data_IF_805620900424
#
_entry.id   IF_805620900424
#
_cell.length_a   1.000
_cell.length_b   1.000
_cell.length_c   1.000
_cell.angle_alpha   90.00
_cell.angle_beta   90.00
_cell.angle_gamma   90.00
#
_symmetry.space_group_name_H-M   'P 1'
#
loop_
_entity.id
_entity.type
_entity.pdbx_description
1 polymer ?
#
# COMPACT_ATOMS: atom_id res chain seq x y z
N UNK A 1 -13.63 5.49 10.86
CA UNK A 1 -13.98 4.35 9.50
C UNK A 1 -13.77 5.01 8.41
N UNK A 2 -15.05 6.49 8.54
CA UNK A 2 -15.12 7.08 6.95
C UNK A 2 -13.71 6.78 6.20
N UNK A 3 -12.79 7.67 6.57
CA UNK A 3 -11.29 8.22 6.03
C UNK A 3 -11.07 6.43 4.88
N UNK A 4 -11.53 5.46 5.38
CA UNK A 4 -10.48 4.39 4.94
C UNK A 4 -11.57 4.30 3.62
N UNK A 5 -13.28 4.14 4.21
CA UNK A 5 -13.64 3.51 3.14
C UNK A 5 -14.00 4.77 1.54
N UNK A 6 -13.98 6.33 2.00
CA UNK A 6 -14.06 7.17 0.70
C UNK A 6 -12.68 6.63 0.32
N UNK A 7 -11.24 6.25 0.86
CA UNK A 7 -10.10 6.47 -0.05
C UNK A 7 -10.41 5.20 -0.62
N UNK A 8 -10.73 4.40 -0.30
CA UNK A 8 -10.80 2.87 -1.15
C UNK A 8 -12.15 2.91 -2.15
N UNK A 9 -12.94 3.20 -1.74
CA UNK A 9 -14.31 4.06 -3.15
C UNK A 9 -13.27 4.70 -4.37
N UNK A 10 -12.72 5.68 -3.72
CA UNK A 10 -11.69 6.44 -5.02
C UNK A 10 -10.91 5.40 -5.89
N UNK A 11 -9.83 4.70 -5.03
CA UNK A 11 -9.08 3.96 -5.53
C UNK A 11 -9.75 2.64 -6.48
N UNK A 12 -11.06 2.54 -5.99
CA UNK A 12 -11.04 1.53 -6.95
C UNK A 12 -12.23 2.05 -8.22
N UNK A 13 -12.72 3.44 -8.14
CA UNK A 13 -13.10 3.73 -9.50
C UNK A 13 -11.85 4.35 -10.03
N UNK A 14 -11.12 4.50 -10.16
CA UNK A 14 -9.71 4.78 -10.47
C UNK A 14 -8.96 3.65 -10.84
N UNK A 15 -8.81 2.45 -10.36
CA UNK A 15 -8.48 0.97 -10.38
C UNK A 15 -9.37 0.09 -12.23
N UNK A 16 -10.49 0.41 -11.90
CA UNK A 16 -11.71 -0.17 -12.57
C UNK A 16 -11.43 0.76 -14.23
N UNK A 17 -11.03 2.13 -14.02
CA UNK A 17 -11.18 3.12 -15.04
C UNK A 17 -10.03 2.61 -15.91
N UNK A 18 -8.74 2.55 -15.18
CA UNK A 18 -7.27 2.39 -16.09
C UNK A 18 -7.33 1.13 -16.40
N UNK A 19 -7.95 -0.06 -15.90
CA UNK A 19 -7.68 -1.13 -16.40
C UNK A 19 -8.79 -1.95 -17.06
N UNK A 20 -9.81 -0.95 -17.60
CA UNK A 20 -11.26 -1.47 -18.14
C UNK A 20 -12.23 -2.39 -17.97
N UNK A 21 -11.91 -2.25 -16.09
CA UNK A 21 -12.74 -3.55 -15.94
C UNK A 21 -14.20 -3.08 -15.38
N UNK A 22 -15.31 -3.77 -16.14
CA UNK A 22 -16.82 -3.23 -15.90
C UNK A 22 -17.14 -3.81 -14.26
N UNK A 23 -17.86 -2.95 -13.69
CA UNK A 23 -17.86 -3.56 -12.13
C UNK A 23 -17.69 -4.85 -11.68
N UNK A 24 -18.88 -5.79 -12.14
CA UNK A 24 -18.67 -7.09 -11.91
C UNK A 24 -17.27 -7.66 -12.05
N UNK A 25 -16.27 -7.34 -13.13
CA UNK A 25 -14.94 -7.48 -13.03
C UNK A 25 -14.07 -7.21 -11.79
N UNK A 26 -14.32 -6.37 -11.17
CA UNK A 26 -13.36 -5.67 -10.31
C UNK A 26 -13.97 -6.31 -9.10
N UNK A 27 -15.03 -6.43 -8.70
CA UNK A 27 -15.53 -7.24 -7.14
C UNK A 27 -15.19 -8.58 -7.65
N UNK A 28 -15.23 -9.69 -8.74
CA UNK A 28 -14.52 -10.79 -8.33
C UNK A 28 -13.35 -11.18 -8.89
N UNK A 29 -11.90 -9.86 -9.07
CA UNK A 29 -10.68 -9.55 -8.31
C UNK A 29 -10.49 -10.22 -7.73
N UNK A 30 -9.36 -10.75 -7.02
CA UNK A 30 -8.63 -10.69 -5.53
C UNK A 30 -7.80 -9.69 -5.67
N UNK A 31 -7.90 -9.46 -4.37
CA UNK A 31 -6.38 -8.18 -4.38
C UNK A 31 -5.65 -8.55 -4.77
N UNK A 32 -4.68 -10.20 -4.34
CA UNK A 32 -3.57 -10.33 -5.26
C UNK A 32 -3.50 -10.40 -6.55
N UNK A 33 -4.08 -10.08 -7.56
CA UNK A 33 -4.36 -10.33 -9.03
C UNK A 33 -4.26 -8.83 -9.16
N UNK A 34 -5.08 -8.28 -8.56
CA UNK A 34 -4.69 -6.48 -8.86
C UNK A 34 -3.91 -5.98 -8.00
N UNK A 35 -2.80 -6.45 -6.83
CA UNK A 35 -1.53 -5.93 -7.10
C UNK A 35 -0.57 -6.43 -7.89
N UNK A 36 -0.58 -7.71 -8.72
CA UNK A 36 0.25 -8.25 -9.78
C UNK A 36 -0.18 -6.97 -11.22
N UNK A 37 -1.53 -6.51 -11.37
CA UNK A 37 -1.52 -6.28 -12.75
C UNK A 37 -0.90 -4.43 -11.90
N UNK A 38 -1.09 -4.22 -10.87
CA UNK A 38 -0.23 -2.50 -10.80
C UNK A 38 1.20 -2.80 -10.77
N UNK A 39 1.46 -4.20 -10.27
CA UNK A 39 2.93 -4.11 -10.22
C UNK A 39 3.91 -4.19 -11.68
N UNK A 40 3.02 -4.81 -12.75
CA UNK A 40 2.86 -4.53 -14.26
C UNK A 40 3.03 -3.51 -14.87
N UNK A 41 1.70 -3.23 -14.53
CA UNK A 41 1.54 -1.66 -14.63
C UNK A 41 2.77 -0.23 -14.40
N UNK A 42 3.15 -0.64 -13.36
CA UNK A 42 4.30 0.24 -12.82
C UNK A 42 5.86 -0.07 -13.30
N UNK A 43 5.56 -1.17 -14.29
CA UNK A 43 6.85 -1.62 -15.04
C UNK A 43 7.91 -1.85 -14.29
N UNK A 44 7.27 -3.16 -13.45
CA UNK A 44 8.18 -3.67 -11.84
C UNK A 44 8.28 -5.08 -12.44
N UNK A 45 8.38 -5.59 -13.63
CA UNK A 45 8.68 -6.69 -14.02
C UNK A 45 10.19 -6.79 -14.55
N UNK A 46 11.20 -5.48 -14.20
CA UNK A 46 12.52 -5.90 -13.70
C UNK A 46 13.37 -5.81 -12.46
N UNK A 47 12.86 -6.42 -11.55
CA UNK A 47 13.04 -6.86 -10.08
C UNK A 47 11.97 -7.68 -9.92
N UNK A 48 12.49 -9.19 -9.91
CA UNK A 48 11.33 -10.05 -9.61
C UNK A 48 11.33 -10.15 -8.29
N UNK A 49 9.76 -10.18 -7.61
CA UNK A 49 9.13 -10.34 -5.97
C UNK A 49 9.31 -10.37 -5.12
N UNK A 50 10.76 -9.82 -4.60
CA UNK A 50 11.12 -8.92 -3.52
C UNK A 50 11.50 -7.43 -3.19
N UNK A 51 11.41 -7.03 -4.27
CA UNK A 51 11.48 -5.37 -3.50
C UNK A 51 10.87 -5.14 -3.81
N UNK A 52 9.04 -5.15 -3.32
CA UNK A 52 8.08 -4.34 -2.61
C UNK A 52 7.53 -5.40 -1.09
N UNK A 53 7.94 -6.58 -1.16
CA UNK A 53 7.31 -7.42 -0.09
C UNK A 53 8.36 -6.87 1.18
N UNK A 54 9.21 -6.06 0.98
CA UNK A 54 10.61 -5.73 2.06
C UNK A 54 10.35 -4.55 2.55
N UNK A 55 9.36 -3.36 2.31
CA UNK A 55 9.97 -2.15 3.14
C UNK A 55 8.54 -1.90 3.78
N UNK A 56 7.93 -2.48 4.36
CA UNK A 56 6.97 -2.06 5.40
C UNK A 56 8.15 -2.59 6.80
N UNK A 57 8.69 -1.10 7.72
CA UNK A 57 9.28 -0.76 8.94
C UNK A 57 8.42 -1.70 9.80
N UNK A 58 8.73 -2.74 10.74
CA UNK A 58 8.26 -3.54 11.42
C UNK A 58 8.60 -3.02 12.32
N UNK A 59 8.00 -3.27 13.96
CA UNK A 59 7.33 -2.52 14.60
C UNK A 59 8.31 -2.67 15.97
N UNK A 60 9.68 -3.25 15.65
CA UNK A 60 10.74 -3.24 16.29
C UNK A 60 11.75 -1.65 15.96
N UNK A 61 12.02 -2.15 14.03
CA UNK A 61 12.82 -1.25 13.90
C UNK A 61 12.16 0.06 14.15
N UNK A 62 10.87 0.35 14.19
CA UNK A 62 10.23 1.96 14.92
C UNK A 62 10.40 1.80 16.03
N UNK A 63 10.05 0.99 16.65
CA UNK A 63 11.12 1.19 18.09
C UNK A 63 11.99 2.04 18.52
N UNK A 64 13.19 0.85 17.50
CA UNK A 64 14.83 1.75 17.59
C UNK A 64 14.77 3.02 16.72
N UNK A 65 14.41 3.43 15.71
CA UNK A 65 13.79 4.95 15.12
C UNK A 65 13.50 5.73 16.33
N UNK A 66 12.74 5.58 17.30
CA UNK A 66 12.03 6.18 18.04
C UNK A 66 13.34 6.32 19.03
N UNK A 67 13.95 5.36 19.59
CA UNK A 67 14.98 6.05 20.43
C UNK A 67 16.02 6.74 20.41
N UNK A 68 16.60 6.32 18.82
CA UNK A 68 17.00 7.06 18.33
C UNK A 68 17.30 8.66 17.76
N UNK A 69 15.75 8.86 17.91
CA UNK A 69 15.47 10.10 17.27
C UNK A 69 14.45 10.73 18.71
N UNK A 70 14.67 10.72 19.73
CA UNK A 70 13.73 11.27 20.60
C UNK A 70 13.34 12.79 20.09
N UNK A 71 11.94 12.66 20.17
CA UNK A 71 10.93 14.51 20.27
C UNK A 71 11.09 15.19 21.06
N UNK A 72 11.92 16.62 21.42
CA UNK A 72 12.13 17.21 21.40
C UNK A 72 11.12 17.87 23.01
N UNK A 73 10.07 17.38 22.94
CA UNK A 73 9.03 17.41 24.25
C UNK A 73 9.45 15.93 25.31
N UNK A 74 9.96 15.07 25.07
CA UNK A 74 9.83 13.75 25.68
C UNK A 74 10.67 13.84 26.74
N UNK A 75 11.70 15.04 26.75
CA UNK A 75 12.77 14.94 28.15
C UNK A 75 12.42 16.09 29.21
N UNK A 76 11.02 16.45 28.97
CA UNK A 76 10.40 17.40 29.82
C UNK A 76 9.13 16.63 30.88
N UNK A 77 9.59 15.64 31.11
CA UNK A 77 8.43 15.16 32.26
C UNK A 77 8.90 14.96 33.64
#
# INVERSE_FOLDING_TARGET
MRRFAEAAGRLAGIAGWLLGWRPDEFWRATPAELASVLRAARGQEALGGEALADVGVDGAELARLMGAMPDEGQVMR
#
